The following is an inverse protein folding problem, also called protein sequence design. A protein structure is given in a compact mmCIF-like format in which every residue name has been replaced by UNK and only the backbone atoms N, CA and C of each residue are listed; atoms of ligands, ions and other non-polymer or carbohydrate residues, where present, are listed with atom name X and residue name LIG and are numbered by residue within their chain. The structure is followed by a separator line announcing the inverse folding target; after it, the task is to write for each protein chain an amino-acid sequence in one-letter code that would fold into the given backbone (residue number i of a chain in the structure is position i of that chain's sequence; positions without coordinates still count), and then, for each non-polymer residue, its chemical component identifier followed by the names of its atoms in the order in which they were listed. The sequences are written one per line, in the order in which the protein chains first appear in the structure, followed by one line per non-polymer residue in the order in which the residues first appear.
data_IF_387342637733
#
_entry.id   IF_387342637733
#
_cell.length_a   1.000
_cell.length_b   1.000
_cell.length_c   1.000
_cell.angle_alpha   90.00
_cell.angle_beta   90.00
_cell.angle_gamma   90.00
#
_symmetry.space_group_name_H-M   'P 1'
#
loop_
_entity.id
_entity.type
_entity.pdbx_description
1 polymer ?
#
# COMPACT_ATOMS: atom_id res chain seq x y z
N UNK A 1 -73.55 -22.05 82.82
CA UNK A 1 -73.81 -20.53 83.16
C UNK A 1 -73.70 -19.84 81.91
N UNK A 2 -74.43 -19.18 81.18
CA UNK A 2 -74.48 -18.20 80.11
C UNK A 2 -74.19 -16.45 80.29
N UNK A 3 -73.33 -16.30 79.57
CA UNK A 3 -73.43 -14.74 79.42
C UNK A 3 -72.24 -14.39 77.89
N UNK A 4 -72.67 -14.12 76.27
CA UNK A 4 -72.78 -13.50 76.27
C UNK A 4 -71.93 -12.08 76.05
N UNK A 5 -71.04 -11.60 74.78
CA UNK A 5 -71.50 -10.51 73.81
C UNK A 5 -70.30 -10.06 73.11
N UNK A 6 -70.94 -10.01 71.07
CA UNK A 6 -70.43 -9.02 70.63
C UNK A 6 -68.71 -8.83 70.07
N UNK A 7 -68.77 -8.41 68.89
CA UNK A 7 -68.10 -8.39 67.62
C UNK A 7 -67.04 -6.93 67.39
N UNK A 8 -66.23 -7.39 66.45
CA UNK A 8 -65.81 -6.18 65.17
C UNK A 8 -64.73 -5.23 65.85
N UNK A 9 -63.62 -4.60 64.66
CA UNK A 9 -62.87 -5.42 63.41
C UNK A 9 -61.35 -5.03 63.83
N UNK A 10 -60.60 -5.97 62.98
CA UNK A 10 -59.36 -5.68 62.86
C UNK A 10 -58.78 -4.35 61.80
N UNK A 11 -57.43 -3.57 61.64
CA UNK A 11 -56.38 -4.24 60.79
C UNK A 11 -54.47 -3.87 61.42
N UNK A 12 -54.24 -4.72 60.74
CA UNK A 12 -52.89 -4.27 60.13
C UNK A 12 -51.56 -3.49 60.57
N UNK A 13 -51.09 -4.08 60.92
CA UNK A 13 -49.20 -3.25 61.07
C UNK A 13 -48.55 -2.88 59.65
N UNK A 14 -48.48 -1.23 59.27
CA UNK A 14 -47.66 -1.19 58.43
C UNK A 14 -46.44 -1.60 58.63
N UNK A 15 -45.68 -2.34 58.38
CA UNK A 15 -43.88 -2.42 58.18
C UNK A 15 -43.94 -1.10 56.60
N UNK A 16 -43.67 -0.05 56.92
CA UNK A 16 -42.61 0.70 56.19
C UNK A 16 -41.41 -0.53 55.25
N UNK A 17 -42.17 -0.54 54.00
CA UNK A 17 -41.48 -1.25 53.05
C UNK A 17 -41.03 -0.14 52.03
N UNK A 18 -39.75 0.48 52.38
CA UNK A 18 -38.60 1.29 51.54
C UNK A 18 -39.09 0.49 49.99
N UNK A 19 -39.69 0.81 48.94
CA UNK A 19 -39.84 0.27 47.41
C UNK A 19 -38.87 1.06 46.86
N UNK A 20 -37.56 0.24 46.57
CA UNK A 20 -36.61 1.02 45.55
C UNK A 20 -37.51 0.79 43.90
N UNK A 21 -38.09 1.57 44.20
CA UNK A 21 -38.86 1.03 42.51
C UNK A 21 -37.57 1.56 41.51
N UNK A 22 -37.07 0.23 41.03
CA UNK A 22 -36.27 0.12 39.95
C UNK A 22 -37.06 0.94 38.78
N UNK A 23 -36.54 2.39 38.64
CA UNK A 23 -36.80 2.91 37.47
C UNK A 23 -36.83 2.00 35.89
N UNK A 24 -38.07 1.64 35.56
CA UNK A 24 -38.55 0.52 34.36
C UNK A 24 -37.50 1.23 33.71
N UNK A 25 -36.84 0.71 32.76
CA UNK A 25 -35.97 1.06 31.42
C UNK A 25 -36.89 1.41 30.46
N UNK A 26 -37.62 2.55 30.43
CA UNK A 26 -38.52 3.18 29.09
C UNK A 26 -38.31 2.81 28.00
N UNK A 27 -38.42 2.10 27.32
CA UNK A 27 -38.04 1.31 25.88
C UNK A 27 -38.91 2.35 24.93
N UNK A 28 -38.50 3.47 23.97
CA UNK A 28 -39.49 3.99 23.39
C UNK A 28 -39.61 3.03 21.53
N UNK A 29 -40.96 3.25 21.59
CA UNK A 29 -40.44 3.05 20.23
C UNK A 29 -40.13 4.07 18.96
N UNK A 30 -39.86 3.42 17.65
CA UNK A 30 -39.06 4.27 16.33
C UNK A 30 -39.98 5.48 16.22
N UNK A 31 -41.47 4.98 16.13
CA UNK A 31 -42.93 5.91 15.54
C UNK A 31 -43.20 7.09 16.90
N UNK A 32 -42.57 6.72 18.65
CA UNK A 32 -43.39 7.01 19.41
C UNK A 32 -43.23 9.01 19.61
N UNK A 33 -44.43 8.92 19.50
CA UNK A 33 -44.87 10.84 18.87
C UNK A 33 -44.39 11.53 20.25
N UNK A 34 -43.96 10.92 21.54
CA UNK A 34 -43.38 11.80 22.60
C UNK A 34 -42.38 12.90 22.17
N UNK A 35 -42.11 13.74 22.55
CA UNK A 35 -41.41 15.16 22.48
C UNK A 35 -39.64 14.45 22.53
N UNK A 36 -39.48 13.81 23.88
CA UNK A 36 -37.91 13.52 23.93
C UNK A 36 -37.84 12.14 22.84
N UNK A 37 -38.97 11.34 22.39
CA UNK A 37 -38.31 10.47 21.14
C UNK A 37 -38.44 11.41 19.29
N UNK A 38 -39.39 12.30 19.38
CA UNK A 38 -38.42 13.41 18.57
C UNK A 38 -37.59 13.97 18.23
N UNK A 39 -37.08 14.84 19.25
CA UNK A 39 -35.54 14.79 19.14
C UNK A 39 -34.80 14.45 19.47
N UNK A 40 -34.95 12.88 19.78
CA UNK A 40 -33.77 12.12 19.22
C UNK A 40 -33.66 11.46 18.06
N UNK A 41 -34.70 11.33 17.11
CA UNK A 41 -35.18 11.32 16.02
C UNK A 41 -34.53 12.58 15.15
N UNK A 42 -34.78 13.00 15.17
CA UNK A 42 -34.29 14.63 14.67
C UNK A 42 -32.77 14.34 14.49
N UNK A 43 -32.05 14.39 16.00
CA UNK A 43 -30.84 14.36 16.26
C UNK A 43 -30.18 13.52 15.77
N UNK A 44 -30.94 11.66 15.71
CA UNK A 44 -30.54 10.78 15.04
C UNK A 44 -29.76 11.14 13.54
N UNK A 45 -31.24 11.11 12.56
CA UNK A 45 -31.55 11.90 11.23
C UNK A 45 -30.48 13.27 10.97
N UNK A 46 -30.33 14.02 11.67
CA UNK A 46 -29.18 14.90 11.53
C UNK A 46 -28.17 14.53 11.46
N UNK A 47 -27.28 13.54 12.61
CA UNK A 47 -26.45 13.02 12.68
C UNK A 47 -25.78 12.46 11.34
N UNK A 48 -26.82 11.32 10.98
CA UNK A 48 -26.93 9.88 10.22
C UNK A 48 -26.66 10.56 8.46
N UNK A 49 -27.51 11.93 8.35
CA UNK A 49 -27.48 12.50 7.33
C UNK A 49 -26.62 13.11 7.10
N UNK A 50 -25.83 13.75 7.66
CA UNK A 50 -24.75 15.11 8.08
C UNK A 50 -22.96 13.62 7.63
N UNK A 51 -23.31 12.39 8.29
CA UNK A 51 -22.40 11.58 7.59
C UNK A 51 -22.43 11.05 7.00
N UNK A 52 -23.60 10.76 6.27
CA UNK A 52 -23.57 9.95 4.82
C UNK A 52 -23.23 10.93 4.02
N UNK A 53 -23.56 12.58 3.77
CA UNK A 53 -23.24 13.13 3.46
C UNK A 53 -21.48 13.54 3.00
N UNK A 54 -21.32 13.81 4.55
CA UNK A 54 -19.34 13.51 4.23
C UNK A 54 -18.92 12.52 3.67
N UNK A 55 -19.50 11.06 3.60
CA UNK A 55 -18.92 10.07 3.06
C UNK A 55 -19.14 10.23 1.60
N UNK A 56 -19.97 11.00 0.98
CA UNK A 56 -20.20 11.11 -0.33
C UNK A 56 -19.16 12.06 -0.66
N UNK A 57 -18.77 12.91 0.07
CA UNK A 57 -17.81 14.37 -0.24
C UNK A 57 -16.11 13.36 -0.30
N UNK A 58 -16.22 12.60 0.76
CA UNK A 58 -15.01 11.76 0.45
C UNK A 58 -14.61 10.94 -0.80
N UNK A 59 -15.95 10.06 -1.04
CA UNK A 59 -15.61 9.52 -2.33
C UNK A 59 -15.31 10.55 -3.04
N UNK A 60 -15.63 11.70 -3.87
CA UNK A 60 -15.73 12.31 -4.61
C UNK A 60 -13.78 13.19 -4.37
N UNK A 61 -13.80 13.33 -3.57
CA UNK A 61 -12.61 13.79 -3.21
C UNK A 61 -11.75 13.08 -2.99
N UNK A 62 -12.02 12.00 -2.35
CA UNK A 62 -10.76 11.05 -2.06
C UNK A 62 -10.83 9.86 -3.08
N UNK A 63 -11.72 9.03 -3.33
CA UNK A 63 -11.47 8.03 -4.51
C UNK A 63 -10.98 8.19 -5.76
N UNK A 64 -11.38 9.54 -5.89
CA UNK A 64 -11.32 10.18 -7.48
C UNK A 64 -8.96 10.02 -7.17
N UNK A 65 -8.66 9.68 -6.26
CA UNK A 65 -6.85 9.89 -6.03
C UNK A 65 -6.63 8.72 -6.81
N UNK A 66 -7.45 7.18 -6.43
CA UNK A 66 -7.28 5.96 -6.80
C UNK A 66 -7.27 5.70 -8.34
N UNK A 67 -8.44 6.37 -8.51
CA UNK A 67 -9.04 6.60 -9.70
C UNK A 67 -8.49 7.01 -10.76
N UNK A 68 -7.92 8.08 -10.51
CA UNK A 68 -7.16 9.31 -11.72
C UNK A 68 -5.23 8.64 -11.38
N UNK A 69 -5.53 7.72 -10.80
CA UNK A 69 -3.35 7.25 -10.97
C UNK A 69 -4.08 6.06 -12.03
N UNK A 70 -5.46 5.42 -12.02
CA UNK A 70 -5.33 4.31 -13.33
C UNK A 70 -6.30 4.88 -14.71
N UNK A 71 -6.65 5.96 -13.98
CA UNK A 71 -7.45 6.29 -15.93
C UNK A 71 -6.98 6.26 -17.03
N UNK A 72 -5.53 6.80 -17.08
CA UNK A 72 -4.61 7.02 -18.11
C UNK A 72 -3.25 5.90 -18.02
N UNK A 73 -3.11 4.72 -18.69
CA UNK A 73 -1.98 4.05 -18.21
C UNK A 73 -1.87 3.75 -19.71
N UNK A 74 -0.30 3.21 -20.31
CA UNK A 74 0.37 4.63 -19.67
C UNK A 74 -0.02 6.43 -20.05
N UNK A 75 0.40 7.02 -19.03
CA UNK A 75 -0.08 8.61 -19.27
C UNK A 75 1.58 8.88 -20.11
N UNK A 76 2.23 8.15 -20.11
CA UNK A 76 4.05 8.48 -20.43
C UNK A 76 4.45 7.26 -20.48
N UNK A 77 5.24 7.13 -21.77
CA UNK A 77 5.96 5.79 -22.37
C UNK A 77 7.43 5.91 -21.33
N UNK A 78 7.33 4.43 -20.93
CA UNK A 78 8.78 3.63 -20.62
C UNK A 78 9.79 3.41 -21.43
N UNK A 79 11.24 4.29 -20.99
CA UNK A 79 12.34 4.05 -21.60
C UNK A 79 12.67 2.10 -21.92
N UNK A 80 13.00 2.12 -22.88
CA UNK A 80 13.69 0.97 -23.58
C UNK A 80 14.83 0.78 -24.45
N UNK A 81 15.77 0.08 -24.33
CA UNK A 81 16.92 0.11 -24.98
C UNK A 81 16.97 -1.17 -25.70
N UNK A 82 17.70 -0.77 -27.26
CA UNK A 82 18.23 -1.83 -28.08
C UNK A 82 19.59 -1.81 -28.31
N UNK A 83 20.37 -2.67 -28.15
CA UNK A 83 21.71 -2.71 -28.23
C UNK A 83 22.06 -3.69 -29.41
N UNK A 84 22.63 -3.52 -30.58
CA UNK A 84 23.19 -4.37 -31.59
C UNK A 84 24.32 -4.68 -31.25
N UNK A 85 24.96 -5.78 -30.65
CA UNK A 85 25.98 -6.62 -31.05
C UNK A 85 26.53 -7.47 -32.28
N UNK A 86 25.37 -7.73 -33.42
CA UNK A 86 25.92 -8.49 -34.61
C UNK A 86 26.70 -7.45 -35.46
N UNK A 87 25.81 -6.33 -35.74
CA UNK A 87 26.43 -5.08 -36.67
C UNK A 87 26.13 -4.97 -38.24
N UNK A 88 25.67 -6.67 -38.36
CA UNK A 88 24.80 -6.79 -39.86
C UNK A 88 23.66 -6.80 -39.99
N UNK A 89 23.68 -6.97 -41.05
CA UNK A 89 22.14 -7.21 -41.22
C UNK A 89 20.72 -7.19 -40.62
N UNK A 90 20.78 -8.30 -39.82
CA UNK A 90 19.72 -8.32 -39.36
C UNK A 90 19.79 -7.66 -37.94
N UNK A 91 20.91 -7.14 -36.87
CA UNK A 91 21.29 -6.03 -36.30
C UNK A 91 20.37 -4.48 -36.55
N UNK A 92 21.20 -4.19 -37.79
CA UNK A 92 20.82 -3.05 -38.30
C UNK A 92 18.79 -3.14 -38.42
N UNK A 93 18.49 -3.87 -39.32
CA UNK A 93 16.66 -4.22 -39.62
C UNK A 93 16.32 -3.90 -38.34
N UNK A 94 16.31 -4.89 -37.48
CA UNK A 94 15.78 -4.85 -35.93
C UNK A 94 15.94 -3.23 -35.05
N UNK A 95 17.02 -2.88 -35.00
CA UNK A 95 17.24 -1.65 -34.40
C UNK A 95 16.28 -0.14 -35.11
N UNK A 96 16.32 -0.49 -36.42
CA UNK A 96 15.73 0.32 -37.06
C UNK A 96 14.19 0.33 -37.12
N UNK A 97 13.80 -0.66 -37.10
CA UNK A 97 12.58 -1.41 -37.08
C UNK A 97 11.47 -0.94 -36.04
N UNK A 98 12.64 -1.14 -34.45
CA UNK A 98 12.02 -1.20 -33.35
C UNK A 98 12.01 0.34 -32.69
N UNK A 99 12.59 1.58 -33.22
CA UNK A 99 12.63 3.36 -33.34
C UNK A 99 11.96 3.76 -34.25
N UNK A 100 11.13 2.85 -35.37
CA UNK A 100 10.04 3.60 -36.09
C UNK A 100 8.99 4.09 -34.99
N UNK A 101 8.18 5.02 -34.71
CA UNK A 101 7.14 5.17 -34.48
C UNK A 101 6.00 4.50 -34.56
N UNK A 102 5.40 3.62 -33.51
CA UNK A 102 4.37 2.82 -33.32
C UNK A 102 3.20 3.26 -33.10
N UNK A 103 2.35 2.84 -33.50
CA UNK A 103 0.43 3.73 -33.19
C UNK A 103 0.54 4.10 -31.75
N UNK A 104 0.91 2.93 -30.94
CA UNK A 104 1.03 2.95 -29.28
C UNK A 104 1.99 2.29 -28.33
N UNK A 105 3.03 3.00 -28.40
CA UNK A 105 4.40 2.51 -27.92
C UNK A 105 3.94 2.42 -26.50
N UNK A 106 4.27 1.33 -25.39
CA UNK A 106 4.05 1.47 -24.41
C UNK A 106 5.42 1.99 -24.04
N UNK A 107 6.34 1.53 -24.56
CA UNK A 107 8.07 1.73 -24.31
C UNK A 107 8.29 2.83 -25.55
N UNK A 108 9.15 3.46 -25.19
CA UNK A 108 10.44 4.63 -26.24
C UNK A 108 11.58 3.75 -26.17
N UNK A 109 11.63 3.20 -27.36
CA UNK A 109 12.89 2.98 -27.75
C UNK A 109 14.33 3.40 -28.37
N UNK A 110 15.21 3.08 -27.42
CA UNK A 110 16.40 3.78 -28.29
C UNK A 110 17.56 3.03 -28.00
N UNK A 111 18.33 3.51 -29.36
CA UNK A 111 19.43 2.76 -29.88
C UNK A 111 20.63 3.19 -28.78
N UNK A 112 21.25 2.36 -28.05
CA UNK A 112 22.78 2.17 -27.50
C UNK A 112 23.36 1.50 -27.79
N UNK A 113 24.94 1.99 -28.06
CA UNK A 113 25.95 1.85 -28.75
C UNK A 113 26.47 0.27 -28.13
N UNK A 114 26.84 -0.77 -28.65
CA UNK A 114 27.60 -1.64 -27.95
C UNK A 114 28.96 -1.49 -27.01
N UNK A 115 29.15 -0.66 -27.65
CA UNK A 115 30.84 -0.06 -26.63
C UNK A 115 30.54 0.56 -25.42
N UNK A 116 29.27 0.91 -25.30
CA UNK A 116 28.95 0.98 -23.64
C UNK A 116 28.79 -0.17 -22.49
N UNK A 117 28.85 -1.26 -22.95
CA UNK A 117 28.82 -2.68 -22.92
C UNK A 117 30.12 -3.98 -23.13
N UNK A 118 30.99 -3.13 -22.92
CA UNK A 118 31.88 -4.21 -23.30
C UNK A 118 32.15 -5.76 -22.48
N UNK A 119 31.33 -6.42 -21.83
CA UNK A 119 30.94 -7.67 -20.99
C UNK A 119 30.08 -8.37 -22.02
N UNK A 120 29.45 -7.53 -22.93
CA UNK A 120 28.36 -8.01 -23.82
C UNK A 120 26.59 -7.79 -23.51
N UNK A 121 26.02 -9.13 -23.74
CA UNK A 121 24.70 -8.96 -23.30
C UNK A 121 24.45 -9.09 -21.56
N UNK A 122 25.53 -9.20 -21.06
CA UNK A 122 25.44 -9.77 -19.92
C UNK A 122 25.18 -8.14 -18.99
N UNK A 123 26.34 -7.06 -19.37
CA UNK A 123 26.63 -6.07 -19.06
C UNK A 123 24.99 -5.43 -19.41
N UNK A 124 24.44 -5.43 -20.06
CA UNK A 124 23.22 -4.88 -20.92
C UNK A 124 22.51 -5.67 -19.33
N UNK A 125 22.29 -7.16 -19.27
CA UNK A 125 21.25 -7.34 -17.90
C UNK A 125 21.50 -6.61 -16.98
N UNK A 126 22.93 -6.16 -16.55
CA UNK A 126 23.28 -6.05 -14.84
C UNK A 126 22.50 -4.31 -15.11
N UNK A 127 22.66 -3.78 -16.30
CA UNK A 127 22.17 -2.03 -16.25
C UNK A 127 20.64 -2.30 -16.28
N UNK A 128 20.28 -3.22 -16.30
CA UNK A 128 18.33 -3.17 -16.43
C UNK A 128 18.25 -3.61 -15.16
N UNK A 129 18.86 -4.38 -14.41
CA UNK A 129 18.74 -4.64 -13.13
C UNK A 129 18.89 -3.49 -11.74
N UNK A 130 19.80 -2.82 -12.83
CA UNK A 130 20.10 -1.70 -11.83
C UNK A 130 19.06 -0.56 -12.30
N UNK A 131 18.00 -1.10 -13.03
CA UNK A 131 17.09 0.31 -13.12
C UNK A 131 17.55 1.59 -14.49
N UNK A 132 18.24 0.90 -14.95
CA UNK A 132 18.95 2.42 -16.05
C UNK A 132 17.98 2.65 -17.15
N UNK A 133 17.13 1.59 -17.12
CA UNK A 133 15.99 1.21 -18.08
C UNK A 133 15.18 0.17 -17.70
N UNK A 134 13.78 0.46 -17.90
CA UNK A 134 12.60 -0.62 -18.13
C UNK A 134 12.80 -2.09 -18.47
N UNK A 135 13.50 -1.93 -19.71
CA UNK A 135 13.40 -3.40 -20.73
C UNK A 135 14.70 -3.24 -22.14
N UNK A 136 15.46 -4.01 -22.32
CA UNK A 136 16.10 -3.95 -22.98
C UNK A 136 16.31 -4.78 -24.18
N UNK A 137 16.47 -4.94 -25.26
CA UNK A 137 16.74 -6.03 -26.57
C UNK A 137 18.12 -5.89 -27.13
N UNK A 138 18.78 -7.17 -26.72
CA UNK A 138 20.15 -7.01 -27.42
C UNK A 138 19.83 -7.94 -28.56
N UNK A 139 20.62 -7.40 -29.72
CA UNK A 139 21.06 -8.11 -30.86
C UNK A 139 22.30 -8.99 -30.69
N UNK A 140 22.12 -10.44 -31.07
CA UNK A 140 23.46 -11.14 -30.07
C UNK A 140 24.24 -11.14 -31.62
N UNK A 141 25.82 -11.13 -30.88
CA UNK A 141 27.06 -10.57 -31.96
C UNK A 141 26.60 -12.72 -32.67
N UNK A 142 27.31 -12.56 -33.81
CA UNK A 142 26.80 -13.45 -35.00
C UNK A 142 25.89 -13.41 -35.39
N UNK A 143 24.45 -13.38 -35.32
CA UNK A 143 22.83 -13.72 -35.57
C UNK A 143 22.70 -13.50 -37.17
N UNK A 144 23.38 -12.69 -37.66
CA UNK A 144 23.56 -12.58 -38.98
C UNK A 144 24.37 -13.73 -40.04
N UNK A 145 25.65 -13.03 -39.46
CA UNK A 145 26.55 -15.01 -39.99
C UNK A 145 25.97 -16.31 -39.57
N UNK A 146 25.25 -16.47 -38.23
CA UNK A 146 24.79 -17.75 -37.92
C UNK A 146 23.58 -18.42 -39.35
N UNK A 147 22.60 -17.14 -39.76
CA UNK A 147 21.59 -17.20 -40.28
C UNK A 147 21.83 -17.46 -42.27
N UNK A 148 22.61 -16.84 -42.19
CA UNK A 148 23.39 -17.32 -43.61
C UNK A 148 24.45 -18.28 -43.65
N UNK A 149 25.09 -18.63 -42.77
CA UNK A 149 26.42 -19.91 -42.43
C UNK A 149 24.70 -20.98 -42.96
N UNK A 150 23.71 -21.19 -42.54
CA UNK A 150 22.57 -21.91 -41.86
C UNK A 150 21.65 -21.99 -43.73
N UNK A 151 21.42 -20.86 -44.32
CA UNK A 151 21.13 -20.83 -45.64
C UNK A 151 21.99 -21.62 -46.64
N UNK A 152 23.31 -21.13 -46.40
CA UNK A 152 24.58 -21.54 -47.68
C UNK A 152 25.08 -23.08 -47.27
N UNK A 153 24.52 -23.69 -45.58
CA UNK A 153 25.09 -24.84 -45.35
C UNK A 153 23.82 -25.57 -45.00
N UNK A 154 22.67 -26.55 -44.50
CA UNK A 154 21.76 -26.47 -44.13
C UNK A 154 22.30 -27.17 -42.78
N UNK A 155 21.70 -26.61 -41.56
CA UNK A 155 22.06 -26.79 -40.12
C UNK A 155 20.72 -27.24 -39.50
N UNK A 156 20.36 -28.49 -39.08
CA UNK A 156 19.27 -28.64 -38.61
C UNK A 156 19.42 -28.12 -36.95
N UNK A 157 20.74 -28.30 -36.74
CA UNK A 157 20.36 -27.71 -35.29
C UNK A 157 20.08 -25.90 -35.34
N UNK A 158 19.97 -25.10 -36.35
CA UNK A 158 19.50 -23.72 -36.25
C UNK A 158 18.66 -23.49 -35.22
N UNK A 159 18.84 -22.12 -34.37
CA UNK A 159 17.67 -21.93 -33.69
C UNK A 159 17.68 -20.28 -34.02
N UNK A 160 16.81 -19.82 -34.63
CA UNK A 160 16.54 -18.36 -34.29
C UNK A 160 16.20 -17.84 -33.37
N UNK A 161 16.00 -18.70 -31.89
CA UNK A 161 15.60 -17.91 -30.67
C UNK A 161 16.96 -17.12 -30.38
N UNK A 162 17.70 -17.90 -30.65
CA UNK A 162 19.46 -16.83 -30.21
C UNK A 162 19.57 -15.86 -30.77
N UNK A 163 19.34 -15.29 -31.53
CA UNK A 163 19.67 -13.49 -31.92
C UNK A 163 18.95 -12.81 -31.63
N UNK A 164 18.20 -12.83 -30.62
CA UNK A 164 17.53 -11.87 -29.85
C UNK A 164 17.48 -12.08 -28.13
N UNK A 165 17.92 -11.11 -27.35
CA UNK A 165 17.51 -11.14 -25.97
C UNK A 165 16.96 -10.12 -25.35
N UNK A 166 15.56 -10.45 -25.01
CA UNK A 166 14.73 -9.32 -24.25
C UNK A 166 15.52 -9.46 -22.87
N UNK A 167 15.60 -8.43 -22.26
CA UNK A 167 15.95 -8.63 -20.65
C UNK A 167 14.54 -7.23 -20.07
N UNK A 168 14.51 -8.06 -18.76
CA UNK A 168 13.38 -7.21 -18.09
C UNK A 168 13.65 -7.83 -16.83
N UNK A 169 13.02 -6.90 -15.62
CA UNK A 169 12.56 -7.40 -14.28
C UNK A 169 11.48 -7.00 -13.83
N UNK A 170 11.02 -8.70 -13.85
CA UNK A 170 9.37 -8.37 -13.66
C UNK A 170 9.06 -7.86 -12.12
N UNK A 171 9.72 -8.62 -10.78
CA UNK A 171 9.55 -8.27 -9.85
C UNK A 171 10.02 -6.54 -9.31
N UNK A 172 10.44 -5.63 -10.32
CA UNK A 172 10.49 -4.23 -10.30
C UNK A 172 9.28 -3.41 -10.13
N UNK A 173 8.02 -4.27 -10.85
CA UNK A 173 6.67 -4.03 -10.81
C UNK A 173 5.89 -5.05 -11.91
N UNK A 174 5.45 -6.53 -11.15
CA UNK A 174 4.36 -7.11 -12.03
C UNK A 174 3.42 -6.95 -12.91
N UNK A 175 2.68 -5.49 -12.86
CA UNK A 175 1.49 -4.98 -13.43
C UNK A 175 2.34 -4.46 -14.68
N UNK A 176 3.63 -3.65 -14.65
CA UNK A 176 3.83 -2.93 -15.60
C UNK A 176 4.59 -4.17 -16.21
N UNK A 177 5.50 -4.41 -16.35
CA UNK A 177 5.80 -5.94 -16.72
C UNK A 177 5.03 -6.85 -17.97
N UNK A 178 3.71 -7.17 -17.23
CA UNK A 178 3.07 -7.89 -17.74
C UNK A 178 1.88 -7.35 -18.56
N UNK A 179 1.09 -6.22 -17.94
CA UNK A 179 0.56 -5.73 -18.96
C UNK A 179 0.81 -4.73 -19.79
N UNK A 180 2.31 -4.10 -20.05
CA UNK A 180 2.42 -2.99 -20.77
C UNK A 180 3.90 -3.39 -21.36
N UNK A 181 5.02 -3.66 -20.69
CA UNK A 181 6.60 -3.76 -21.02
C UNK A 181 6.50 -5.33 -22.21
N UNK A 182 5.87 -6.49 -21.41
CA UNK A 182 6.31 -7.67 -21.99
C UNK A 182 4.81 -7.59 -23.38
N UNK A 183 3.95 -7.22 -23.39
CA UNK A 183 3.43 -7.40 -24.45
C UNK A 183 3.60 -6.51 -25.57
N UNK A 184 4.36 -5.51 -25.29
CA UNK A 184 4.61 -4.32 -25.99
C UNK A 184 5.88 -4.49 -26.99
N UNK A 185 6.83 -5.62 -26.36
CA UNK A 185 7.96 -5.67 -26.49
C UNK A 185 7.69 -7.30 -27.61
N UNK A 186 6.70 -7.60 -27.10
CA UNK A 186 6.43 -9.53 -28.12
C UNK A 186 5.49 -9.08 -29.29
N UNK A 187 4.54 -8.04 -28.87
CA UNK A 187 4.13 -7.35 -30.24
C UNK A 187 5.20 -6.63 -31.69
N UNK A 188 6.10 -6.07 -31.11
CA UNK A 188 6.66 -5.33 -31.77
C UNK A 188 7.84 -6.74 -32.64
N UNK A 189 8.49 -7.60 -31.87
CA UNK A 189 9.68 -8.59 -31.76
C UNK A 189 8.75 -9.50 -33.06
N UNK A 190 7.30 -9.99 -33.30
CA UNK A 190 6.97 -10.80 -33.61
C UNK A 190 6.40 -10.41 -35.25
N UNK A 191 6.10 -9.36 -34.80
CA UNK A 191 5.87 -8.82 -35.99
C UNK A 191 7.36 -8.36 -37.11
N UNK A 192 8.21 -7.89 -36.14
CA UNK A 192 9.74 -8.06 -36.99
C UNK A 192 9.95 -9.32 -37.54
N UNK A 193 10.16 -10.59 -36.59
CA UNK A 193 10.34 -11.89 -36.72
C UNK A 193 9.42 -12.67 -38.28
N UNK A 194 7.92 -12.01 -38.72
CA UNK A 194 7.15 -12.24 -39.07
C UNK A 194 7.53 -11.32 -40.94
N UNK A 195 8.25 -10.12 -40.76
CA UNK A 195 9.14 -9.51 -41.98
C UNK A 195 10.11 -10.12 -42.24
N UNK A 196 11.03 -10.09 -41.54
CA UNK A 196 12.22 -11.13 -41.56
C UNK A 196 12.15 -12.56 -42.40
N UNK A 197 11.16 -13.20 -42.04
CA UNK A 197 10.63 -14.82 -42.41
C UNK A 197 10.17 -14.48 -44.05
N UNK A 198 9.15 -13.45 -44.12
CA UNK A 198 9.02 -13.17 -45.48
C UNK A 198 9.77 -12.87 -46.22
N UNK A 199 10.52 -11.83 -45.94
CA UNK A 199 11.54 -11.35 -46.98
C UNK A 199 12.73 -12.13 -47.60
N UNK A 200 13.27 -12.93 -46.05
CA UNK A 200 14.23 -14.10 -46.50
C UNK A 200 13.69 -15.31 -47.63
N UNK A 201 12.09 -15.45 -47.44
CA UNK A 201 11.85 -16.95 -47.72
C UNK A 201 11.28 -15.91 -49.45
N UNK A 202 11.10 -14.66 -50.11
CA UNK A 202 11.15 -14.29 -50.96
C UNK A 202 12.88 -14.04 -51.67
N UNK A 203 13.79 -14.18 -50.75
CA UNK A 203 15.05 -14.07 -51.20
C UNK A 203 15.84 -15.40 -51.77
N UNK A 204 15.13 -16.34 -51.23
CA UNK A 204 15.68 -17.44 -51.02
C UNK A 204 14.85 -18.25 -52.32
N UNK A 205 13.68 -18.13 -52.73
CA UNK A 205 12.72 -18.78 -53.54
C UNK A 205 13.18 -19.06 -54.68
N UNK A 206 14.18 -18.88 -55.76
CA UNK A 206 15.23 -19.02 -56.62
C UNK A 206 15.96 -19.73 -56.34
N UNK A 207 16.90 -20.05 -54.87
CA UNK A 207 18.40 -20.21 -54.51
C UNK A 207 18.13 -22.15 -55.07
N UNK A 208 19.25 -22.47 -55.24
CA UNK A 208 19.28 -23.82 -56.06
C UNK A 208 19.41 -24.95 -54.68
N UNK A 209 19.56 -24.29 -53.74
CA UNK A 209 20.01 -25.12 -52.17
C UNK A 209 18.58 -24.90 -51.91
N UNK A 210 17.44 -24.21 -52.14
CA UNK A 210 16.05 -23.92 -51.14
C UNK A 210 15.32 -25.45 -50.54
N UNK A 211 15.68 -26.75 -52.14
CA UNK A 211 15.33 -28.24 -51.61
C UNK A 211 16.05 -28.52 -50.57
N UNK A 212 16.79 -28.31 -50.04
CA UNK A 212 17.73 -28.94 -49.10
C UNK A 212 17.66 -28.22 -47.71
N UNK A 213 17.82 -26.79 -47.66
CA UNK A 213 17.36 -26.10 -46.58
C UNK A 213 16.24 -26.56 -45.98
N UNK A 214 15.05 -27.38 -47.01
CA UNK A 214 13.51 -27.48 -46.37
C UNK A 214 13.57 -28.56 -45.88
N UNK A 215 14.33 -29.67 -46.41
CA UNK A 215 14.30 -30.72 -45.72
C UNK A 215 15.26 -30.72 -44.59
N UNK A 216 16.45 -30.10 -44.98
CA UNK A 216 17.27 -30.38 -43.45
C UNK A 216 17.26 -29.53 -42.39
N UNK A 217 16.59 -28.39 -42.49
CA UNK A 217 16.71 -26.67 -41.59
C UNK A 217 16.06 -25.73 -42.34
N UNK A 218 14.21 -26.65 -41.88
CA UNK A 218 13.57 -25.71 -42.22
C UNK A 218 13.21 -24.10 -41.53
N UNK A 219 13.49 -24.40 -39.98
CA UNK A 219 13.34 -23.16 -39.44
C UNK A 219 14.13 -22.09 -39.96
N UNK A 220 15.27 -21.79 -40.56
CA UNK A 220 15.94 -21.27 -41.13
C UNK A 220 14.90 -20.19 -42.26
N UNK A 221 14.01 -21.14 -42.57
CA UNK A 221 12.91 -19.94 -43.67
C UNK A 221 11.91 -19.56 -42.45
N UNK A 222 11.38 -20.64 -41.95
CA UNK A 222 10.09 -20.45 -41.31
C UNK A 222 9.94 -19.65 -39.78
N UNK A 223 11.40 -19.39 -39.26
CA UNK A 223 11.60 -18.77 -38.09
C UNK A 223 12.84 -18.50 -38.24
N UNK A 224 13.54 -17.79 -39.17
CA UNK A 224 14.87 -17.46 -39.17
C UNK A 224 15.34 -16.48 -37.85
N UNK A 225 14.49 -15.82 -37.59
CA UNK A 225 14.76 -14.79 -36.53
C UNK A 225 13.52 -14.61 -35.29
N UNK A 226 13.97 -15.14 -34.32
CA UNK A 226 12.76 -14.88 -32.44
C UNK A 226 14.14 -14.78 -31.82
N UNK A 227 13.41 -14.65 -30.73
CA UNK A 227 13.88 -14.16 -29.47
C UNK A 227 13.94 -15.24 -28.03
N UNK A 228 14.39 -14.47 -27.11
CA UNK A 228 14.24 -15.32 -25.97
C UNK A 228 14.31 -14.11 -24.89
N UNK A 229 13.54 -14.25 -23.87
CA UNK A 229 13.25 -13.51 -22.42
C UNK A 229 14.01 -14.07 -21.03
N UNK A 230 14.48 -12.92 -20.56
CA UNK A 230 15.74 -12.88 -19.75
C UNK A 230 15.31 -12.54 -19.15
N UNK A 231 14.37 -13.01 -17.68
CA UNK A 231 13.48 -11.95 -16.51
C UNK A 231 14.86 -12.05 -15.36
N UNK A 232 15.48 -11.06 -15.53
CA UNK A 232 16.32 -10.76 -14.22
C UNK A 232 15.85 -11.30 -12.76
N UNK A 233 15.11 -10.84 -12.34
CA UNK A 233 14.03 -11.04 -11.01
C UNK A 233 12.25 -11.23 -11.20
N UNK A 234 12.21 -12.21 -11.48
CA UNK A 234 10.48 -13.23 -11.95
C UNK A 234 10.07 -12.59 -10.27
N UNK A 235 8.66 -12.56 -11.24
CA UNK A 235 8.00 -12.05 -9.49
C UNK A 235 7.54 -13.45 -9.29
N UNK A 236 7.89 -14.61 -9.22
CA UNK A 236 7.44 -16.07 -8.67
C UNK A 236 6.46 -16.12 -7.48
N UNK A 237 6.62 -15.69 -6.92
CA UNK A 237 6.36 -15.91 -5.79
C UNK A 237 4.77 -15.22 -5.29
N UNK A 238 3.41 -15.96 -4.95
CA UNK A 238 2.10 -15.32 -5.47
C UNK A 238 1.90 -14.54 -3.93
N UNK A 239 2.08 -15.21 -3.19
CA UNK A 239 2.19 -14.48 -1.61
C UNK A 239 3.03 -13.06 -1.20
N UNK A 240 3.77 -12.99 -2.46
CA UNK A 240 4.89 -11.69 -2.42
C UNK A 240 3.79 -9.96 -2.98
N UNK A 241 2.58 -10.40 -3.37
CA UNK A 241 1.63 -9.63 -3.57
C UNK A 241 1.21 -9.20 -2.82
N UNK A 242 0.63 -10.01 -1.50
CA UNK A 242 0.15 -9.92 -0.13
C UNK A 242 0.87 -8.89 0.55
N UNK A 243 2.03 -8.70 0.56
CA UNK A 243 3.41 -8.30 1.23
C UNK A 243 3.53 -6.74 0.82
N UNK A 244 3.76 -6.76 -0.81
CA UNK A 244 4.31 -6.06 -1.31
C UNK A 244 3.17 -4.54 -1.88
N UNK A 245 1.77 -5.24 -1.55
CA UNK A 245 0.79 -4.30 -1.50
C UNK A 245 -0.47 -4.43 -1.11
N UNK A 246 -1.27 -5.42 -0.68
CA UNK A 246 -2.48 -5.70 -0.03
C UNK A 246 -1.97 -5.33 1.72
N UNK A 247 -1.31 -5.91 1.73
CA UNK A 247 -0.63 -6.10 3.14
C UNK A 247 -0.47 -4.57 3.85
N UNK A 248 0.29 -3.62 3.07
CA UNK A 248 0.60 -2.07 3.51
C UNK A 248 -0.51 -1.71 3.86
N UNK A 249 -2.25 -1.90 3.32
CA UNK A 249 -3.36 -1.53 3.52
C UNK A 249 -3.59 -2.09 5.11
N UNK A 250 -3.28 -3.45 5.53
CA UNK A 250 -3.44 -4.15 6.80
C UNK A 250 -2.55 -3.76 7.82
N UNK A 251 -1.32 -3.13 7.82
CA UNK A 251 -0.75 -2.61 7.94
C UNK A 251 -0.72 -1.07 8.93
N UNK A 252 -1.69 -0.22 7.78
CA UNK A 252 -2.15 0.79 8.81
C UNK A 252 -3.15 0.43 9.51
N UNK A 253 -4.04 0.18 8.93
CA UNK A 253 -5.47 -0.51 9.49
C UNK A 253 -5.24 -1.14 10.86
N UNK A 254 -3.74 -2.01 11.03
CA UNK A 254 -3.61 -2.28 12.31
C UNK A 254 -3.21 -1.03 13.53
N UNK A 255 -2.32 -0.51 12.76
CA UNK A 255 -1.70 0.77 13.40
C UNK A 255 -2.49 2.10 13.86
N UNK A 256 -3.88 1.96 12.77
CA UNK A 256 -5.28 2.89 13.08
C UNK A 256 -5.78 2.15 14.68
N UNK A 257 -6.10 0.28 14.54
CA UNK A 257 -6.01 -0.16 15.86
C UNK A 257 -6.03 0.28 17.40
N UNK A 258 -4.35 0.16 17.50
CA UNK A 258 -3.77 0.83 17.89
C UNK A 258 -3.63 2.10 18.27
N UNK A 259 -4.00 2.88 17.57
CA UNK A 259 -4.14 4.45 17.78
C UNK A 259 -5.41 4.58 18.24
N UNK A 260 -6.92 3.82 18.48
CA UNK A 260 -7.56 3.50 18.93
C UNK A 260 -7.79 2.90 20.19
N UNK A 261 -7.01 1.96 20.15
CA UNK A 261 -6.89 1.46 21.60
C UNK A 261 -5.56 2.04 23.23
N UNK A 262 -4.85 2.94 22.57
CA UNK A 262 -4.45 4.08 22.84
C UNK A 262 -5.01 5.08 23.34
N UNK A 263 -5.93 5.94 22.71
CA UNK A 263 -7.06 6.64 22.26
C UNK A 263 -7.96 6.30 23.68
N UNK A 264 -8.68 5.36 23.67
CA UNK A 264 -9.56 4.87 24.59
C UNK A 264 -8.40 4.28 26.09
N UNK A 265 -7.56 3.99 26.33
CA UNK A 265 -6.88 3.48 27.10
C UNK A 265 -6.96 5.09 27.93
N UNK A 266 -6.12 6.14 27.23
CA UNK A 266 -5.87 7.50 27.46
C UNK A 266 -7.41 7.95 28.46
N UNK A 267 -8.22 7.88 27.89
CA UNK A 267 -9.35 8.10 27.95
C UNK A 267 -10.01 7.76 29.28
N UNK A 268 -9.91 6.61 29.42
CA UNK A 268 -10.14 5.38 30.24
C UNK A 268 -9.47 6.01 31.73
N UNK A 269 -8.19 6.20 31.87
CA UNK A 269 -7.41 6.02 32.92
C UNK A 269 -7.44 7.75 33.01
N UNK A 270 -8.21 8.79 32.13
CA UNK A 270 -7.77 9.93 32.69
C UNK A 270 -6.74 10.36 32.07
N UNK A 271 -5.97 9.94 31.93
CA UNK A 271 -4.18 10.21 31.69
C UNK A 271 -4.33 11.73 30.64
N UNK A 272 -5.55 11.76 29.57
CA UNK A 272 -5.28 13.00 28.48
C UNK A 272 -5.90 14.00 29.90
N UNK A 273 -6.25 13.91 30.80
CA UNK A 273 -6.17 15.23 31.97
C UNK A 273 -5.31 15.51 33.11
N UNK A 274 -5.00 14.56 33.31
CA UNK A 274 -4.12 14.30 35.01
C UNK A 274 -2.47 14.67 34.50
N UNK A 275 -1.77 14.19 33.18
CA UNK A 275 -0.65 14.23 33.35
C UNK A 275 -0.53 15.21 32.69
N UNK A 276 0.73 15.93 32.88
CA UNK A 276 1.75 16.77 32.45
C UNK A 276 1.85 16.83 30.76
N UNK A 277 2.01 17.88 30.53
CA UNK A 277 2.33 17.76 28.64
C UNK A 277 3.22 16.58 28.12
N UNK A 278 4.52 16.96 29.09
CA UNK A 278 5.55 16.21 28.69
C UNK A 278 5.43 15.03 28.69
N UNK A 279 4.72 14.41 29.91
CA UNK A 279 4.57 12.99 30.18
C UNK A 279 3.89 12.41 29.25
N UNK A 280 2.84 13.11 29.09
CA UNK A 280 1.59 12.35 28.43
C UNK A 280 2.00 12.51 26.84
N UNK A 281 3.22 13.20 26.00
CA UNK A 281 3.67 13.18 25.03
C UNK A 281 5.01 11.69 24.80
N UNK A 282 5.09 11.91 25.68
CA UNK A 282 6.12 10.77 26.42
C UNK A 282 5.57 9.18 26.22
N UNK A 283 4.24 9.17 27.29
CA UNK A 283 3.35 8.31 26.91
C UNK A 283 3.09 7.88 25.89
N UNK A 284 2.93 8.38 24.40
CA UNK A 284 1.83 8.43 23.69
C UNK A 284 2.96 7.78 22.52
N UNK A 285 4.23 8.01 22.55
CA UNK A 285 5.45 8.00 21.84
C UNK A 285 5.80 6.47 22.11
N UNK A 286 6.23 6.44 23.09
CA UNK A 286 6.68 5.56 23.98
C UNK A 286 5.78 3.96 23.70
N UNK A 287 4.29 4.21 23.75
CA UNK A 287 3.52 3.25 23.43
C UNK A 287 3.18 3.00 22.01
N UNK A 288 3.05 3.70 21.11
CA UNK A 288 3.40 3.59 20.04
C UNK A 288 4.64 2.86 19.42
N UNK A 289 5.78 3.14 19.43
CA UNK A 289 7.07 2.35 19.27
C UNK A 289 6.86 1.25 19.98
N UNK A 290 7.01 0.62 21.31
CA UNK A 290 6.44 -0.20 21.73
C UNK A 290 5.28 -1.36 21.10
N UNK A 291 4.03 -0.93 20.79
CA UNK A 291 3.46 -1.54 20.27
C UNK A 291 3.80 -1.86 19.12
N UNK A 292 4.09 -0.98 18.27
CA UNK A 292 4.43 -0.99 16.71
C UNK A 292 5.88 -2.21 16.44
N UNK A 293 6.80 -2.12 17.37
CA UNK A 293 7.56 -3.60 17.83
C UNK A 293 7.21 -4.47 17.72
N UNK A 294 6.21 -4.61 18.57
CA UNK A 294 6.01 -6.34 18.46
C UNK A 294 4.96 -6.78 17.40
N UNK A 295 3.72 -5.67 17.29
CA UNK A 295 3.05 -6.15 16.16
C UNK A 295 3.67 -6.17 14.53
N UNK A 296 4.51 -5.53 14.44
CA UNK A 296 5.20 -5.78 12.69
C UNK A 296 6.20 -6.94 13.20
N UNK A 297 6.77 -7.45 14.18
CA UNK A 297 7.44 -8.65 14.77
C UNK A 297 6.20 -9.96 14.40
N UNK A 298 5.35 -9.89 14.66
CA UNK A 298 3.90 -11.25 14.14
C UNK A 298 3.48 -10.53 13.17
N UNK A 299 3.11 -9.51 12.42
CA UNK A 299 2.90 -9.34 11.59
C UNK A 299 3.67 -10.13 10.34
N UNK A 300 5.16 -9.73 10.53
CA UNK A 300 6.45 -10.37 9.87
C UNK A 300 6.40 -11.59 9.70
N UNK A 301 6.37 -12.67 10.91
CA UNK A 301 6.75 -13.99 11.51
C UNK A 301 5.13 -14.67 10.80
N UNK A 302 4.01 -13.96 10.53
CA UNK A 302 3.03 -14.46 9.49
C UNK A 302 3.57 -14.85 7.99
N UNK A 303 4.41 -13.57 7.61
CA UNK A 303 4.81 -13.87 5.93
C UNK A 303 5.64 -15.19 6.17
N UNK A 304 6.69 -15.32 7.20
CA UNK A 304 7.03 -16.16 7.11
C UNK A 304 6.37 -17.90 7.60
N UNK A 305 5.62 -18.24 8.68
CA UNK A 305 4.49 -18.93 8.42
C UNK A 305 4.17 -19.46 7.34
N UNK A 306 4.01 -18.44 6.69
CA UNK A 306 3.40 -19.13 4.92
C UNK A 306 4.81 -19.34 3.99
N UNK A 307 5.97 -19.35 4.62
CA UNK A 307 7.44 -19.78 4.03
C UNK A 307 7.62 -18.79 2.70
N UNK A 308 7.43 -17.42 3.22
CA UNK A 308 7.72 -16.46 2.09
C UNK A 308 9.48 -16.36 2.07
N UNK A 309 10.33 -16.62 0.95
CA UNK A 309 11.62 -16.20 0.95
C UNK A 309 12.24 -15.26 1.10
N UNK A 310 13.39 -15.16 2.20
CA UNK A 310 13.54 -13.81 2.52
C UNK A 310 15.36 -13.61 2.20
N UNK A 311 16.06 -14.81 2.22
CA UNK A 311 17.36 -14.94 1.64
C UNK A 311 17.91 -14.89 0.59
N UNK A 312 16.87 -14.17 -0.36
CA UNK A 312 17.65 -14.03 -2.16
C UNK A 312 18.97 -13.14 -1.78
N UNK A 313 18.79 -11.63 -1.65
CA UNK A 313 19.45 -10.48 -1.42
C UNK A 313 20.37 -10.67 -0.09
N UNK A 314 19.85 -10.84 0.86
CA UNK A 314 20.87 -10.44 2.44
C UNK A 314 20.69 -11.37 3.02
N UNK A 315 20.78 -12.97 2.58
CA UNK A 315 20.79 -14.32 3.32
C UNK A 315 20.17 -13.94 4.42
N UNK A 316 20.91 -14.48 6.09
CA UNK A 316 19.85 -14.90 7.20
C UNK A 316 19.83 -13.58 7.85
N UNK A 317 20.26 -11.87 6.74
CA UNK A 317 19.73 -10.70 7.40
C UNK A 317 18.56 -10.42 7.00
N UNK A 318 18.14 -11.19 5.69
CA UNK A 318 16.92 -10.69 5.01
C UNK A 318 15.16 -10.69 6.26
N UNK A 319 15.08 -11.81 6.58
CA UNK A 319 14.45 -11.65 8.16
C UNK A 319 13.86 -10.49 9.07
N UNK A 320 15.81 -9.95 9.78
CA UNK A 320 15.76 -8.70 9.93
C UNK A 320 15.55 -7.65 9.59
N UNK A 321 15.75 -7.47 8.20
CA UNK A 321 15.56 -6.22 7.30
C UNK A 321 13.96 -5.90 6.92
N UNK A 322 13.35 -7.76 6.83
CA UNK A 322 12.15 -7.31 6.39
C UNK A 322 10.59 -6.78 7.35
N UNK A 323 11.15 -7.60 8.87
CA UNK A 323 10.98 -6.90 9.86
C UNK A 323 11.27 -5.40 10.34
N UNK A 324 12.20 -5.24 10.34
CA UNK A 324 12.38 -3.40 10.71
C UNK A 324 11.87 -2.72 9.49
N UNK A 325 11.83 -3.29 8.77
CA UNK A 325 11.30 -2.42 7.60
C UNK A 325 9.94 -1.94 7.53
N UNK A 326 8.97 -3.23 8.15
CA UNK A 326 7.40 -3.37 8.67
C UNK A 326 7.25 -2.20 9.90
N UNK A 327 8.36 -2.61 10.81
CA UNK A 327 8.34 -1.61 11.82
C UNK A 327 8.71 -0.13 11.50
N UNK A 328 9.44 0.18 10.97
CA UNK A 328 9.27 1.49 10.38
C UNK A 328 8.09 2.04 9.16
N UNK A 329 7.82 0.92 8.46
CA UNK A 329 6.32 1.34 7.63
C UNK A 329 5.60 1.48 8.71
N UNK A 330 5.12 0.81 10.04
CA UNK A 330 4.15 1.21 10.87
C UNK A 330 4.68 2.31 11.80
N UNK A 331 5.59 3.00 11.80
CA UNK A 331 6.14 4.23 12.58
C UNK A 331 5.74 5.27 11.67
N UNK A 332 5.75 5.15 10.41
CA UNK A 332 5.51 5.86 9.63
C UNK A 332 4.22 6.73 9.19
N UNK A 333 3.18 5.64 9.46
CA UNK A 333 2.36 5.88 9.09
C UNK A 333 1.42 5.58 10.95
N UNK A 334 1.61 4.92 11.43
CA UNK A 334 0.88 5.12 12.87
C UNK A 334 0.80 5.64 13.57
N UNK A 335 2.17 6.80 13.78
CA UNK A 335 2.65 7.91 13.99
C UNK A 335 1.92 8.98 13.40
N UNK A 336 1.78 9.24 12.42
CA UNK A 336 0.82 9.93 11.88
C UNK A 336 -0.68 10.11 11.92
N UNK A 337 -1.17 8.76 12.01
CA UNK A 337 -2.00 9.00 12.77
C UNK A 337 -2.36 9.42 14.19
N UNK A 338 -1.52 8.70 14.71
CA UNK A 338 -1.47 9.57 16.24
C UNK A 338 -1.14 10.52 16.48
N UNK A 339 -0.68 11.39 15.85
CA UNK A 339 -0.68 12.54 16.11
C UNK A 339 -1.82 13.36 15.36
N UNK A 340 -2.69 13.15 14.31
CA UNK A 340 -3.89 13.36 13.76
C UNK A 340 -5.31 13.08 14.18
N UNK A 341 -4.95 12.23 15.29
CA UNK A 341 -6.34 11.85 16.20
C UNK A 341 -6.50 13.19 17.52
N UNK A 342 -5.19 13.74 17.61
CA UNK A 342 -5.46 14.74 18.47
C UNK A 342 -5.91 15.73 18.20
N UNK A 343 -5.80 16.16 16.91
CA UNK A 343 -6.65 17.42 16.36
C UNK A 343 -8.67 16.82 16.18
N UNK A 344 -8.12 15.73 15.19
CA UNK A 344 -9.69 14.93 14.58
C UNK A 344 -10.69 14.42 15.51
N UNK A 345 -10.11 13.76 16.72
CA UNK A 345 -10.64 13.27 17.62
C UNK A 345 -11.39 11.47 17.61
N UNK A 346 -11.90 10.89 17.70
CA UNK A 346 -12.55 9.01 17.67
C UNK A 346 -13.49 9.71 16.11
N UNK A 347 -13.88 10.94 16.42
CA UNK A 347 -14.98 10.92 14.97
C UNK A 347 -14.18 11.31 13.97
N UNK A 348 -13.27 11.73 13.65
CA UNK A 348 -12.79 12.71 12.39
C UNK A 348 -11.58 11.65 11.91
N UNK A 349 -11.38 10.77 12.76
CA UNK A 349 -9.82 9.90 12.27
C UNK A 349 -10.55 9.48 11.44
N UNK A 350 -11.62 8.31 11.23
CA UNK A 350 -11.43 7.36 10.13
C UNK A 350 -11.41 7.97 8.95
N UNK A 351 -11.97 9.55 8.67
CA UNK A 351 -11.39 10.25 7.15
C UNK A 351 -10.37 10.48 7.10
N UNK A 352 -9.38 10.47 8.08
CA UNK A 352 -8.22 10.37 7.76
C UNK A 352 -7.68 9.81 7.43
N UNK A 353 -7.84 8.14 8.36
CA UNK A 353 -7.23 7.21 7.73
C UNK A 353 -7.55 6.77 6.35
N UNK A 354 -9.21 7.07 5.60
CA UNK A 354 -8.66 6.57 4.42
C UNK A 354 -8.34 7.66 3.41
N UNK A 355 -8.34 8.63 3.59
CA UNK A 355 -7.46 9.72 2.71
C UNK A 355 -5.88 9.19 3.29
N UNK A 356 -5.62 8.68 4.30
CA UNK A 356 -4.14 8.30 4.29
C UNK A 356 -3.69 7.04 3.63
N UNK A 357 -4.85 5.65 3.67
CA UNK A 357 -4.41 4.49 3.21
C UNK A 357 -4.79 4.91 1.10
N UNK A 358 -5.73 5.31 0.89
CA UNK A 358 -5.91 5.91 -0.58
C UNK A 358 -4.82 6.92 -1.29
N UNK A 359 -4.18 7.58 -0.31
CA UNK A 359 -2.99 8.19 -1.38
C UNK A 359 -1.63 7.42 -1.26
N UNK A 360 -1.66 6.97 -0.22
CA UNK A 360 -0.32 5.68 -0.02
C UNK A 360 -0.52 4.48 -1.37
N UNK A 361 -1.48 3.73 -1.18
CA UNK A 361 -1.98 2.97 -2.28
C UNK A 361 -1.88 3.12 -3.32
N UNK A 362 -2.40 4.53 -3.90
CA UNK A 362 -2.52 5.02 -5.55
C UNK A 362 -1.06 4.61 -5.78
N UNK A 363 -0.16 4.90 -5.43
CA UNK A 363 1.31 4.72 -6.04
C UNK A 363 1.99 3.80 -6.14
N UNK A 364 1.43 2.83 -5.62
CA UNK A 364 2.24 1.36 -5.48
C UNK A 364 1.60 0.44 -6.82
N UNK A 365 0.55 0.48 -7.31
CA UNK A 365 0.09 0.19 -8.52
C UNK A 365 1.16 -0.33 -9.56
N UNK A 366 1.40 0.98 -10.19
CA UNK A 366 2.08 1.12 -11.38
C UNK A 366 3.18 1.82 -11.06
N UNK A 367 4.56 1.78 -12.09
CA UNK A 367 5.84 3.03 -12.20
C UNK A 367 4.88 3.92 -12.07
N UNK A 368 5.92 5.36 -11.39
CA UNK A 368 5.71 6.56 -11.70
C UNK A 368 5.94 6.93 -12.90
N UNK A 369 6.23 6.74 -13.52
CA UNK A 369 6.55 6.87 -15.29
C UNK A 369 5.61 6.95 -16.41
N UNK A 370 4.63 5.82 -15.80
CA UNK A 370 3.64 5.48 -16.55
C UNK A 370 2.52 6.29 -16.05
N UNK A 371 2.44 6.72 -14.93
CA UNK A 371 1.27 7.20 -14.15
C UNK A 371 1.32 8.48 -14.96
N UNK A 372 0.13 9.13 -14.70
CA UNK A 372 0.39 10.97 -14.49
C UNK A 372 1.41 11.74 -13.44
N UNK A 373 1.83 13.12 -13.77
CA UNK A 373 2.99 13.18 -13.14
C UNK A 373 2.47 13.99 -11.61
N UNK A 374 1.46 14.25 -11.15
CA UNK A 374 0.65 14.30 -10.17
C UNK A 374 0.74 13.42 -9.30
N UNK A 375 0.90 11.68 -9.73
CA UNK A 375 1.48 11.07 -8.74
C UNK A 375 2.91 10.57 -8.21
N UNK A 376 3.65 11.90 -9.03
CA UNK A 376 5.08 11.47 -8.58
C UNK A 376 5.33 12.06 -7.11
N UNK A 377 4.86 12.33 -6.11
CA UNK A 377 4.50 12.23 -4.58
C UNK A 377 5.07 10.90 -4.48
N UNK A 378 4.29 9.91 -4.82
CA UNK A 378 4.49 8.84 -4.39
C UNK A 378 6.09 8.24 -4.03
N UNK A 379 7.23 9.06 -4.78
CA UNK A 379 8.65 8.57 -4.07
C UNK A 379 8.82 9.04 -2.53
N UNK A 380 7.71 10.12 -2.06
CA UNK A 380 7.78 10.62 -0.39
C UNK A 380 6.59 9.55 0.30
N UNK A 381 5.88 8.59 -0.48
CA UNK A 381 5.11 7.84 0.00
C UNK A 381 5.60 6.45 0.62
N UNK A 382 4.89 6.58 2.08
CA UNK A 382 5.50 5.38 3.04
C UNK A 382 5.67 4.22 1.98
N UNK A 383 4.20 3.95 1.68
CA UNK A 383 3.58 2.65 0.75
C UNK A 383 4.79 2.09 -0.27
N UNK A 384 5.08 3.01 -1.34
CA UNK A 384 5.82 3.19 -2.09
C UNK A 384 7.63 2.70 -1.71
N UNK A 385 7.53 3.29 -0.43
CA UNK A 385 8.96 2.73 -0.60
C UNK A 385 9.13 1.57 0.64
N UNK A 386 8.18 1.57 1.05
CA UNK A 386 8.12 0.13 2.16
C UNK A 386 7.89 -1.23 0.82
N UNK A 387 7.04 -0.66 -0.05
CA UNK A 387 6.92 -1.78 -1.47
C UNK A 387 8.39 -2.15 -2.09
N UNK A 388 8.67 -1.06 -2.34
CA UNK A 388 9.81 -0.96 -2.97
C UNK A 388 11.26 -2.06 -2.32
N UNK A 389 11.50 -1.63 -1.09
CA UNK A 389 12.45 -2.44 -0.35
C UNK A 389 11.93 -4.03 -0.37
N UNK A 390 10.70 -4.50 -0.05
CA UNK A 390 10.55 -5.31 0.21
C UNK A 390 10.69 -5.84 -1.06
N UNK A 391 10.57 -5.56 -2.33
CA UNK A 391 10.96 -6.23 -3.69
C UNK A 391 12.08 -6.28 -3.80
N UNK A 392 13.14 -5.94 -3.39
CA UNK A 392 14.56 -6.08 -2.95
C UNK A 392 15.01 -6.77 -1.94
N UNK A 393 14.08 -7.35 -0.71
CA UNK A 393 14.18 -7.93 -0.06
C UNK A 393 14.42 -9.74 -0.41
N UNK A 394 13.05 -9.79 -1.07
CA UNK A 394 12.43 -10.97 -1.33
C UNK A 394 12.91 -11.23 -3.37
N UNK A 395 13.05 -10.38 -3.89
CA UNK A 395 13.61 -10.93 -5.36
C UNK A 395 14.71 -10.23 -5.94
N UNK A 396 15.38 -9.28 -5.03
CA UNK A 396 17.00 -8.81 -5.13
C UNK A 396 17.06 -7.88 -6.38
N UNK A 397 15.69 -6.88 -6.56
CA UNK A 397 15.82 -6.10 -7.22
C UNK A 397 16.99 -5.04 -6.68
N UNK A 398 17.05 -4.18 -7.60
CA UNK A 398 18.24 -2.83 -7.20
C UNK A 398 18.42 -2.43 -6.00
N UNK A 399 18.92 -2.83 -5.47
CA UNK A 399 18.99 -2.41 -3.67
C UNK A 399 18.67 -0.60 -3.96
N UNK A 400 17.36 -0.58 -3.30
CA UNK A 400 17.14 1.40 -2.84
C UNK A 400 16.38 0.98 -1.12
N UNK A 401 17.00 -0.07 -0.13
CA UNK A 401 16.63 -0.01 0.96
C UNK A 401 17.16 0.90 1.78
N UNK A 402 18.15 1.29 1.42
CA UNK A 402 18.78 2.57 2.34
C UNK A 402 18.08 3.68 2.25
N UNK A 403 17.63 4.08 1.23
CA UNK A 403 16.99 5.17 0.70
C UNK A 403 15.10 5.10 1.01
N UNK A 404 14.48 4.05 1.24
CA UNK A 404 13.04 3.44 1.83
C UNK A 404 13.43 4.00 3.06
N UNK A 405 14.46 3.24 4.22
CA UNK A 405 14.55 3.49 4.99
C UNK A 405 14.41 5.15 5.69
N UNK A 406 15.45 5.49 4.99
CA UNK A 406 15.58 7.44 5.05
C UNK A 406 14.14 8.06 4.75
N UNK A 407 13.40 7.61 4.01
CA UNK A 407 12.10 8.25 4.11
C UNK A 407 11.00 8.03 4.64
N UNK A 408 11.28 7.00 5.46
CA UNK A 408 10.32 6.26 6.24
C UNK A 408 10.65 7.00 7.72
N UNK A 409 12.13 7.61 7.99
CA UNK A 409 12.29 7.74 9.20
C UNK A 409 12.15 9.67 9.20
N UNK A 410 12.23 10.23 7.80
CA UNK A 410 11.62 11.46 7.65
C UNK A 410 10.18 11.41 8.01
N UNK A 411 9.50 10.42 7.59
CA UNK A 411 8.40 10.77 8.31
C UNK A 411 7.86 10.10 9.77
N UNK A 412 8.59 9.20 10.46
CA UNK A 412 8.75 9.23 11.70
C UNK A 412 9.13 10.49 12.32
N UNK A 413 9.80 11.10 12.08
CA UNK A 413 9.92 12.04 12.72
C UNK A 413 9.26 13.53 12.72
N UNK A 414 8.56 13.62 11.35
CA UNK A 414 7.86 14.37 11.71
C UNK A 414 6.84 14.56 12.36
N UNK A 415 6.00 13.23 12.00
CA UNK A 415 5.21 12.61 13.47
C UNK A 415 5.42 12.78 14.53
N UNK A 416 6.63 12.51 14.81
CA UNK A 416 7.62 12.74 15.89
C UNK A 416 7.08 14.34 16.91
N UNK A 417 7.23 15.33 15.57
CA UNK A 417 7.46 16.96 15.84
C UNK A 417 6.01 17.26 16.08
N UNK A 418 5.53 16.78 14.86
CA UNK A 418 3.58 17.26 14.82
C UNK A 418 3.07 16.75 16.32
N UNK A 419 3.00 15.75 16.59
CA UNK A 419 2.24 15.14 18.12
C UNK A 419 2.18 16.24 19.34
N UNK A 420 3.48 16.44 19.95
CA UNK A 420 3.77 17.52 20.57
C UNK A 420 3.23 18.53 20.00
N UNK A 421 3.38 19.19 18.97
CA UNK A 421 2.54 20.80 18.38
C UNK A 421 1.52 20.94 18.39
N UNK A 422 0.45 19.75 18.30
CA UNK A 422 -0.89 19.86 17.97
C UNK A 422 -1.12 18.76 19.44
N UNK A 423 -0.37 18.62 20.37
CA UNK A 423 -0.98 18.25 21.38
C UNK A 423 -0.68 19.58 22.38
N UNK A 424 0.17 20.52 22.18
CA UNK A 424 0.42 21.77 22.99
C UNK A 424 -0.64 22.81 22.55
N UNK A 425 -1.26 22.83 20.93
CA UNK A 425 -2.20 23.72 20.50
C UNK A 425 -3.58 23.12 20.87
N UNK A 426 -3.81 21.88 21.82
CA UNK A 426 -5.58 21.51 21.82
C UNK A 426 -5.34 21.79 23.23
N UNK A 427 -4.39 22.18 23.96
CA UNK A 427 -4.20 21.63 25.55
C UNK A 427 -4.15 23.41 25.99
N UNK A 428 -3.60 24.37 25.01
CA UNK A 428 -4.10 25.89 24.83
C UNK A 428 -5.64 26.44 24.55
N UNK A 429 -6.34 25.44 23.98
CA UNK A 429 -7.35 25.73 23.68
C UNK A 429 -8.91 25.26 24.85
N UNK A 430 -8.35 24.61 25.49
CA UNK A 430 -8.88 23.92 27.10
C UNK A 430 -8.92 25.30 27.97
N UNK A 431 -10.19 26.24 27.78
CA UNK A 431 -10.00 27.53 28.92
C UNK A 431 -10.25 25.93 30.12
N UNK A 432 -9.77 26.39 30.95
CA UNK A 432 -10.31 25.89 32.50
C UNK A 432 -11.74 26.45 32.82
N UNK A 433 -12.89 25.35 33.09
CA UNK A 433 -13.65 25.55 33.65
C UNK A 433 -13.53 25.95 34.79
N UNK A 434 -14.33 26.71 34.98
CA UNK A 434 -14.18 27.25 36.41
C UNK A 434 -14.28 25.65 37.60
N UNK A 435 -13.42 25.76 38.48
CA UNK A 435 -14.21 24.60 39.38
C UNK A 435 -15.33 24.63 39.97
N UNK A 436 -16.40 24.16 39.51
CA UNK A 436 -17.52 24.16 40.45
C UNK A 436 -16.97 23.77 42.22
N UNK A 437 -16.46 24.60 42.67
CA UNK A 437 -16.32 24.76 44.39
C UNK A 437 -18.40 23.92 44.46
N UNK A 438 -18.32 22.65 44.72
CA UNK A 438 -19.02 22.24 45.55
C UNK A 438 -19.90 22.73 46.79
N UNK A 439 -20.24 23.67 46.49
CA UNK A 439 -21.00 24.22 47.65
C UNK A 439 -22.17 23.29 47.93
N UNK A 440 -22.06 22.32 47.35
CA UNK A 440 -23.17 21.52 48.13
C UNK A 440 -22.89 20.94 50.11
N UNK A 441 -21.60 20.41 50.25
CA UNK A 441 -21.47 20.30 51.30
C UNK A 441 -21.16 21.34 52.55
N UNK A 442 -21.88 22.64 52.26
CA UNK A 442 -21.46 23.78 53.51
C UNK A 442 -22.60 23.91 53.56
N UNK A 443 -24.48 23.65 52.61
CA UNK A 443 -25.46 23.74 53.40
C UNK A 443 -26.19 22.97 53.80
N UNK A 444 -25.97 21.33 53.93
CA UNK A 444 -26.18 19.87 54.17
C UNK A 444 -25.34 20.18 55.71
N UNK A 445 -24.69 21.01 56.32
CA UNK A 445 -23.75 21.01 57.82
C UNK A 445 -24.58 21.96 58.43
N UNK A 446 -24.82 23.33 57.45
CA UNK A 446 -26.40 23.98 57.99
C UNK A 446 -27.56 23.47 58.39
N UNK A 447 -28.31 22.76 57.57
CA UNK A 447 -29.53 22.65 57.43
C UNK A 447 -29.25 21.41 58.81
N UNK A 448 -28.38 20.36 59.35
CA UNK A 448 -28.20 19.62 60.06
C UNK A 448 -28.08 20.45 61.23
N UNK A 449 -26.95 21.22 61.52
CA UNK A 449 -27.15 22.28 62.87
C UNK A 449 -28.38 22.88 63.31
N UNK A 450 -28.73 23.82 61.84
CA UNK A 450 -30.48 24.12 62.53
C UNK A 450 -31.24 23.25 62.59
N UNK A 451 -31.19 21.76 62.68
CA UNK A 451 -32.67 20.60 63.38
C UNK A 451 -31.83 20.25 64.47
N UNK A 452 -30.42 20.12 65.02
CA UNK A 452 -30.34 19.67 66.12
C UNK A 452 -30.35 20.97 66.93
N UNK A 453 -30.30 22.37 66.82
CA UNK A 453 -30.25 23.39 68.05
C UNK A 453 -32.23 23.57 67.99
N UNK A 454 -33.04 23.41 67.31
CA UNK A 454 -34.78 23.13 67.67
C UNK A 454 -35.02 21.87 68.22
N UNK A 455 -34.13 21.16 68.21
CA UNK A 455 -34.70 19.61 69.22
C UNK A 455 -34.12 19.96 70.73
N UNK A 456 -33.61 20.99 71.09
CA UNK A 456 -32.79 21.31 72.57
C UNK A 456 -33.80 22.53 73.25
N UNK A 457 -34.55 22.86 72.75
CA UNK A 457 -35.22 23.80 73.46
C UNK A 457 -36.58 23.55 73.69
#
# INVERSE_FOLDING_TARGET
MTATSRSLPSPSSSFNAVSTTRKAKDTHGFSDTSETASVARKTYLKIYVAGTFSIIVVIFAVFSIFWGALWKIPSRNLPGWVVDFDGGLIGRNVAQALTTPSSLPAITWTVVSPSQFPGGPSDVGAAVLDEQTWVAITINEGSTARLMDSLASPNATYDGSEAMTVFGVEARNENAFRNLIWPSAQASLDVISAMVAIQLAKAVANETNLPAILANSPQSITAPLSYQLQNLAPFDIPLATAVTFVGLIYQLILSFFIVMVGFGAREASGFDKSLHIRSLIALRLISSFGAYFFISLFYSLLSVAFQLPLNNRFGNAGFLLFWMLNYAGMLACGLALESMITLLTAKGIPFFMITWIITNVSVCSFPMEVMPKVFNYGHAAPFFNVSRALRTIIFGTKNRVGLSFGVLIVWIFISCVTLPIFQWIVRRRRVPLPQVTDSSDENDEIEVEEIQEKNTA
#
